data_IF_981658017317
#
_entry.id   IF_981658017317
#
_cell.length_a   1.000
_cell.length_b   1.000
_cell.length_c   1.000
_cell.angle_alpha   90.00
_cell.angle_beta   90.00
_cell.angle_gamma   90.00
#
_symmetry.space_group_name_H-M   'P 1'
#
loop_
_entity.id
_entity.type
_entity.pdbx_description
1 polymer ?
#
# COMPACT_ATOMS: atom_id res chain seq x y z
N UNK A 1 22.89 -17.56 -19.34
CA UNK A 1 21.74 -17.16 -18.25
C UNK A 1 22.87 -16.30 -17.23
N UNK A 2 22.64 -15.23 -17.10
CA UNK A 2 23.30 -14.40 -16.00
C UNK A 2 22.90 -14.46 -14.61
N UNK A 3 23.34 -14.73 -13.64
CA UNK A 3 22.60 -14.65 -11.96
C UNK A 3 22.49 -13.34 -12.12
N UNK A 4 21.41 -13.03 -12.39
CA UNK A 4 20.98 -11.28 -11.83
C UNK A 4 21.27 -11.23 -9.78
N UNK A 5 21.99 -10.35 -9.77
CA UNK A 5 22.89 -9.77 -8.27
C UNK A 5 21.63 -9.85 -6.90
N UNK A 6 21.66 -10.84 -7.02
CA UNK A 6 20.63 -11.42 -6.15
C UNK A 6 20.68 -10.70 -4.46
N UNK A 7 19.91 -9.75 -3.92
CA UNK A 7 19.33 -9.25 -3.04
C UNK A 7 18.41 -9.76 -1.36
N UNK A 8 18.50 -10.85 -0.81
CA UNK A 8 18.01 -11.51 -0.08
C UNK A 8 17.28 -10.80 0.80
N UNK A 9 17.33 -8.98 0.69
CA UNK A 9 16.66 -8.17 1.66
C UNK A 9 15.32 -7.59 0.39
N UNK A 10 15.26 -7.81 -0.74
CA UNK A 10 14.56 -7.23 -1.15
C UNK A 10 13.57 -8.28 -1.63
N UNK A 11 12.00 -7.96 -1.33
CA UNK A 11 10.95 -8.65 -1.31
C UNK A 11 10.48 -8.60 -2.18
N UNK A 12 10.31 -9.52 -3.23
CA UNK A 12 10.43 -9.86 -4.55
C UNK A 12 8.55 -10.37 -4.53
N UNK A 13 7.61 -9.49 -5.14
CA UNK A 13 5.62 -9.98 -5.46
C UNK A 13 6.20 -11.39 -5.96
N UNK A 14 7.12 -11.35 -6.91
CA UNK A 14 7.01 -13.29 -7.56
C UNK A 14 7.61 -14.04 -6.80
N UNK A 15 8.39 -13.66 -5.73
CA UNK A 15 9.42 -14.68 -4.48
C UNK A 15 8.40 -14.98 -3.58
N UNK A 16 7.10 -14.01 -3.35
CA UNK A 16 6.35 -14.70 -2.73
C UNK A 16 5.20 -15.32 -3.50
N UNK A 17 5.32 -15.01 -4.72
CA UNK A 17 4.48 -16.03 -5.51
C UNK A 17 4.47 -17.25 -5.64
N UNK A 18 6.29 -17.66 -5.75
CA UNK A 18 6.18 -18.94 -5.82
C UNK A 18 6.65 -19.86 -5.20
N UNK A 19 6.09 -19.42 -3.55
CA UNK A 19 5.48 -20.11 -2.41
C UNK A 19 4.38 -20.38 -2.19
N UNK A 20 3.23 -19.87 -3.32
CA UNK A 20 1.72 -20.05 -3.21
C UNK A 20 1.26 -19.48 -2.11
N UNK A 21 1.27 -18.43 -1.80
CA UNK A 21 1.31 -17.96 0.02
C UNK A 21 -0.09 -16.89 -0.69
N UNK A 22 -0.34 -16.07 -0.50
CA UNK A 22 -1.86 -15.14 0.05
C UNK A 22 -0.63 -13.65 -0.05
N UNK A 23 -0.71 -12.66 -0.81
CA UNK A 23 0.00 -11.58 -0.78
C UNK A 23 -0.68 -10.65 -0.82
N UNK A 24 0.01 -9.66 0.04
CA UNK A 24 -0.34 -8.71 0.89
C UNK A 24 0.54 -7.33 -0.46
N UNK A 25 -0.13 -6.59 -1.15
CA UNK A 25 0.42 -5.61 -1.51
C UNK A 25 -0.21 -4.44 -1.17
N UNK A 26 0.71 -3.52 -0.97
CA UNK A 26 0.23 -2.12 -0.74
C UNK A 26 -0.64 -0.95 -1.70
N UNK A 27 -1.50 -0.80 -1.21
CA UNK A 27 -2.46 -0.30 -1.71
C UNK A 27 -2.11 1.03 -3.13
N UNK A 28 -2.80 1.45 -3.90
CA UNK A 28 -2.04 2.53 -4.91
C UNK A 28 -3.26 3.35 -5.45
N UNK A 29 -3.38 4.49 -5.55
CA UNK A 29 -4.85 5.48 -5.81
C UNK A 29 -5.64 4.60 -6.99
N UNK A 30 -5.62 3.62 -7.74
CA UNK A 30 -6.31 3.00 -8.67
C UNK A 30 -7.63 2.06 -8.16
N UNK A 31 -8.69 2.15 -8.43
CA UNK A 31 -9.49 1.00 -7.92
C UNK A 31 -9.20 -0.58 -8.88
N UNK A 32 -9.41 -0.68 -7.60
CA UNK A 32 -9.12 -2.59 -8.56
C UNK A 32 -10.13 -3.20 -7.65
N UNK A 33 -11.38 -3.71 -8.46
CA UNK A 33 -12.57 -4.67 -7.68
C UNK A 33 -11.86 -5.61 -7.10
N UNK A 34 -13.29 -6.30 -6.52
CA UNK A 34 -12.96 -7.78 -5.81
C UNK A 34 -13.17 -8.58 -6.95
N UNK A 35 -12.04 -9.88 -7.23
CA UNK A 35 -12.57 -10.80 -7.92
C UNK A 35 -11.73 -10.20 -9.42
N UNK A 36 -11.04 -9.21 -9.40
CA UNK A 36 -9.74 -9.15 -10.42
C UNK A 36 -9.07 -10.24 -10.18
N UNK A 37 -8.29 -10.37 -11.38
CA UNK A 37 -7.45 -11.03 -11.37
C UNK A 37 -6.13 -10.42 -11.13
N UNK A 38 -4.85 -11.01 -10.77
CA UNK A 38 -3.70 -10.57 -10.74
C UNK A 38 -2.01 -11.50 -11.10
N UNK A 39 -1.31 -11.24 -12.03
CA UNK A 39 -0.29 -11.90 -12.86
C UNK A 39 0.66 -11.64 -11.72
N UNK A 40 1.93 -12.65 -11.31
CA UNK A 40 2.87 -12.40 -10.44
C UNK A 40 4.05 -12.10 -10.91
N UNK A 41 4.03 -12.75 -12.19
CA UNK A 41 4.78 -12.71 -12.75
C UNK A 41 4.82 -11.31 -14.28
N UNK A 42 3.82 -10.91 -14.50
CA UNK A 42 4.11 -9.27 -15.11
C UNK A 42 4.55 -8.58 -14.07
N UNK A 43 3.92 -8.74 -12.75
CA UNK A 43 4.44 -8.00 -11.60
C UNK A 43 6.28 -7.80 -11.86
N UNK A 44 7.12 -8.45 -11.44
CA UNK A 44 8.26 -8.12 -12.09
C UNK A 44 8.08 -7.19 -13.56
N UNK A 45 7.54 -7.22 -14.44
CA UNK A 45 7.82 -6.33 -15.94
C UNK A 45 7.31 -5.22 -15.12
N UNK A 46 8.05 -4.18 -15.69
CA UNK A 46 7.38 -2.56 -15.90
C UNK A 46 6.86 -2.42 -16.70
N UNK A 47 6.55 -3.51 -17.83
CA UNK A 47 6.05 -2.19 -19.06
C UNK A 47 4.49 -3.02 -18.86
N UNK A 48 4.03 -4.12 -18.24
CA UNK A 48 2.50 -4.40 -18.54
C UNK A 48 2.14 -4.41 -17.18
N UNK A 49 0.78 -3.97 -17.32
CA UNK A 49 -0.08 -3.85 -15.84
C UNK A 49 -0.74 -5.84 -15.54
N UNK A 50 -0.37 -5.84 -14.26
CA UNK A 50 -0.39 -7.18 -13.66
C UNK A 50 -1.85 -7.47 -13.07
N UNK A 51 -2.70 -6.48 -13.24
CA UNK A 51 -3.89 -6.65 -13.30
C UNK A 51 -5.21 -7.40 -14.50
N UNK A 52 -5.97 -8.23 -14.56
CA UNK A 52 -6.14 -8.61 -16.06
C UNK A 52 -7.43 -7.39 -16.01
N UNK A 53 -7.85 -7.28 -17.19
CA UNK A 53 -8.82 -6.56 -17.55
C UNK A 53 -9.91 -7.00 -17.44
N UNK A 54 -10.13 -8.94 -17.43
CA UNK A 54 -11.30 -9.67 -17.70
C UNK A 54 -11.18 -10.11 -16.19
N UNK A 55 -12.16 -10.67 -16.05
CA UNK A 55 -12.51 -11.57 -14.69
C UNK A 55 -12.84 -12.89 -15.17
N UNK A 56 -12.50 -14.03 -14.35
CA UNK A 56 -12.50 -15.12 -14.85
C UNK A 56 -13.69 -15.58 -14.10
N UNK A 57 -14.21 -15.05 -13.51
CA UNK A 57 -15.59 -15.28 -12.37
C UNK A 57 -16.84 -15.32 -13.27
N UNK A 58 -18.03 -15.77 -12.85
CA UNK A 58 -19.23 -15.67 -13.69
C UNK A 58 -19.59 -14.37 -12.82
N UNK A 59 -19.94 -13.42 -13.74
CA UNK A 59 -20.38 -12.22 -13.28
C UNK A 59 -21.84 -11.60 -12.41
N UNK A 60 -22.78 -12.88 -12.44
CA UNK A 60 -23.89 -12.92 -11.75
C UNK A 60 -23.19 -13.33 -10.76
N UNK A 61 -22.70 -14.52 -9.97
CA UNK A 61 -21.92 -14.45 -8.87
C UNK A 61 -20.70 -13.73 -8.01
N UNK A 62 -20.31 -13.11 -8.99
CA UNK A 62 -19.66 -12.03 -8.65
C UNK A 62 -20.10 -10.77 -7.82
N UNK A 63 -20.97 -10.30 -8.29
CA UNK A 63 -22.40 -9.49 -7.99
C UNK A 63 -23.00 -9.90 -6.42
N UNK A 64 -23.30 -11.30 -6.76
CA UNK A 64 -24.38 -11.53 -5.94
C UNK A 64 -23.27 -12.06 -4.39
N UNK A 65 -21.88 -12.37 -4.60
CA UNK A 65 -20.71 -12.73 -3.89
C UNK A 65 -21.02 -12.19 -2.16
N UNK A 66 -21.47 -12.76 -1.02
CA UNK A 66 -21.09 -11.93 0.32
C UNK A 66 -19.68 -11.63 0.64
N UNK A 67 -19.66 -10.55 0.67
CA UNK A 67 -18.53 -9.68 0.99
C UNK A 67 -18.86 -9.37 2.74
N UNK A 68 -18.09 -9.81 3.58
CA UNK A 68 -18.07 -9.48 4.84
C UNK A 68 -16.91 -8.16 5.73
N UNK A 69 -17.23 -7.07 6.33
CA UNK A 69 -16.37 -6.69 7.54
C UNK A 69 -15.88 -7.48 8.48
N UNK A 70 -14.79 -7.96 8.76
CA UNK A 70 -14.11 -8.47 9.68
C UNK A 70 -12.96 -7.45 10.37
N UNK A 71 -13.68 -7.13 11.37
CA UNK A 71 -13.03 -5.92 12.09
C UNK A 71 -12.04 -6.45 13.10
N UNK A 72 -11.20 -5.58 12.73
CA UNK A 72 -9.73 -5.49 13.76
C UNK A 72 -10.30 -5.71 15.05
N UNK A 73 -10.37 -7.06 15.87
CA UNK A 73 -10.88 -7.37 17.30
C UNK A 73 -10.76 -6.27 18.19
N UNK A 74 -11.53 -5.11 18.01
CA UNK A 74 -11.28 -4.24 19.41
C UNK A 74 -10.71 -3.19 19.19
N UNK A 75 -9.38 -3.69 18.76
CA UNK A 75 -8.18 -3.06 18.76
C UNK A 75 -7.94 -2.39 17.55
N UNK A 76 -8.21 -1.11 16.70
CA UNK A 76 -7.60 -0.56 15.64
C UNK A 76 -6.01 -0.56 15.70
N UNK A 77 -5.13 -1.38 15.08
CA UNK A 77 -3.85 -1.33 15.58
C UNK A 77 -3.34 -0.69 15.22
N UNK A 78 -3.08 0.43 16.08
CA UNK A 78 -2.34 2.05 15.56
C UNK A 78 -0.50 1.29 15.97
N UNK A 79 -0.11 1.67 14.77
CA UNK A 79 1.60 1.23 14.70
C UNK A 79 2.25 2.45 14.35
N UNK A 80 2.76 3.54 15.40
CA UNK A 80 3.62 4.56 15.00
C UNK A 80 4.95 3.95 14.84
N UNK A 81 5.80 4.19 13.79
CA UNK A 81 7.09 4.17 13.69
C UNK A 81 7.96 5.14 13.63
N UNK A 82 8.86 5.67 14.51
CA UNK A 82 9.66 6.94 14.75
C UNK A 82 11.51 6.14 14.20
N UNK A 83 11.83 6.57 13.04
CA UNK A 83 13.19 6.44 12.74
C UNK A 83 14.04 7.58 12.14
N UNK A 84 15.19 6.98 12.80
CA UNK A 84 16.52 8.15 12.76
C UNK A 84 18.32 7.25 12.58
N UNK A 85 18.25 8.46 11.16
CA UNK A 85 19.57 7.43 10.75
C UNK A 85 20.45 8.23 10.56
N UNK A 86 21.96 8.42 10.50
CA UNK A 86 23.04 9.34 10.74
C UNK A 86 24.16 8.35 10.10
N UNK A 87 24.85 9.36 8.70
CA UNK A 87 26.23 8.68 8.10
C UNK A 87 27.33 9.88 8.67
N UNK A 88 28.56 9.34 8.75
CA UNK A 88 29.39 10.05 9.19
C UNK A 88 30.62 10.55 7.82
N UNK A 89 30.23 9.35 6.65
CA UNK A 89 31.16 9.97 5.38
C UNK A 89 30.91 11.09 4.42
N UNK A 90 29.58 11.54 4.72
CA UNK A 90 28.73 12.90 4.26
C UNK A 90 27.75 12.86 5.15
N UNK A 91 27.68 14.06 5.78
CA UNK A 91 26.48 14.21 7.14
C UNK A 91 25.15 14.25 6.25
N UNK A 92 24.82 12.76 6.82
CA UNK A 92 23.64 12.16 5.94
C UNK A 92 22.77 11.92 6.99
N UNK A 93 21.59 13.29 7.36
CA UNK A 93 20.50 12.78 8.38
C UNK A 93 19.10 12.39 8.14
N UNK A 94 18.74 11.64 8.28
CA UNK A 94 17.58 10.90 8.08
C UNK A 94 16.38 10.91 9.08
N UNK A 95 15.35 11.19 9.16
CA UNK A 95 14.04 11.63 10.11
C UNK A 95 12.85 10.98 9.80
N UNK A 96 12.23 9.89 10.20
CA UNK A 96 11.00 9.06 9.43
C UNK A 96 9.80 8.73 10.84
N UNK A 97 8.83 9.80 10.31
CA UNK A 97 7.91 9.17 11.99
C UNK A 97 6.72 8.79 10.70
N UNK A 98 5.94 7.63 11.03
CA UNK A 98 4.76 7.28 10.59
C UNK A 98 3.85 6.35 11.77
N UNK A 99 2.66 6.45 11.12
CA UNK A 99 1.50 6.53 11.76
C UNK A 99 0.50 5.33 10.68
N UNK A 100 -0.11 4.25 11.06
CA UNK A 100 -0.56 3.10 10.22
C UNK A 100 -1.48 2.85 11.68
N UNK A 101 -3.13 2.34 10.71
CA UNK A 101 -3.93 2.19 11.11
C UNK A 101 -4.92 1.14 10.90
N UNK A 102 -5.36 0.08 11.28
CA UNK A 102 -5.97 -0.76 10.63
C UNK A 102 -7.24 -0.69 11.09
N UNK A 103 -8.35 -0.83 10.36
CA UNK A 103 -9.68 -1.03 10.48
C UNK A 103 -10.31 -2.14 10.43
N UNK A 104 -9.56 -3.11 9.93
CA UNK A 104 -10.17 -4.45 9.30
C UNK A 104 -9.83 -4.84 8.04
N UNK A 105 -10.34 -5.97 8.01
CA UNK A 105 -10.11 -6.55 6.66
C UNK A 105 -11.97 -6.56 5.76
N UNK A 106 -11.81 -6.53 4.74
CA UNK A 106 -13.42 -7.22 4.24
C UNK A 106 -13.08 -7.81 2.69
N UNK A 107 -13.38 -9.08 3.35
CA UNK A 107 -13.31 -10.46 2.10
C UNK A 107 -14.41 -10.71 1.56
N UNK A 108 -14.26 -11.99 0.63
CA UNK A 108 -15.28 -12.70 0.22
C UNK A 108 -15.70 -13.97 1.25
N UNK A 109 -16.92 -13.69 1.75
CA UNK A 109 -17.39 -15.03 2.83
C UNK A 109 -17.07 -16.48 2.04
N UNK A 110 -16.96 -16.09 0.50
CA UNK A 110 -17.00 -17.43 -0.66
C UNK A 110 -16.37 -16.81 -1.64
N UNK A 111 -15.50 -17.49 -2.01
CA UNK A 111 -15.17 -17.01 -3.89
C UNK A 111 -16.53 -17.38 -4.36
N UNK A 112 -16.30 -16.21 -5.23
CA UNK A 112 -17.34 -16.65 -6.55
C UNK A 112 -17.21 -17.59 -7.46
N UNK A 113 -18.12 -18.25 -8.45
CA UNK A 113 -17.76 -19.54 -9.09
C UNK A 113 -16.68 -18.79 -10.35
N UNK A 114 -15.89 -19.70 -10.96
CA UNK A 114 -15.79 -19.42 -12.35
C UNK A 114 -17.06 -19.64 -13.30
N UNK A 115 -16.36 -18.83 -14.30
CA UNK A 115 -17.31 -18.26 -15.38
C UNK A 115 -17.31 -19.56 -16.65
N UNK A 116 -18.26 -20.18 -17.23
CA UNK A 116 -18.40 -21.23 -18.53
C UNK A 116 -17.06 -21.26 -19.31
N UNK A 117 -16.25 -19.99 -19.44
CA UNK A 117 -15.04 -19.59 -20.37
C UNK A 117 -13.86 -20.73 -19.46
N UNK A 118 -14.09 -20.06 -18.42
CA UNK A 118 -12.99 -20.16 -17.17
C UNK A 118 -12.61 -21.82 -17.11
N UNK A 119 -14.05 -22.56 -16.82
CA UNK A 119 -13.92 -23.97 -16.47
C UNK A 119 -13.28 -25.01 -17.84
N UNK A 120 -14.33 -23.88 -18.96
CA UNK A 120 -13.57 -24.55 -20.57
C UNK A 120 -12.15 -24.90 -20.61
N UNK A 121 -11.86 -23.40 -20.19
CA UNK A 121 -10.10 -23.70 -20.43
C UNK A 121 -9.42 -24.11 -20.07
N UNK A 122 -9.64 -24.16 -18.44
CA UNK A 122 -9.37 -25.35 -17.44
C UNK A 122 -9.69 -26.99 -18.00
N UNK A 123 -10.77 -27.56 -18.44
CA UNK A 123 -10.88 -28.53 -18.92
C UNK A 123 -10.03 -29.02 -20.20
N UNK A 124 -10.48 -27.63 -21.35
CA UNK A 124 -10.00 -28.60 -22.50
C UNK A 124 -8.94 -27.31 -23.12
N UNK A 125 -8.36 -25.89 -23.09
CA UNK A 125 -7.76 -25.67 -23.38
C UNK A 125 -6.44 -25.20 -22.67
N UNK A 126 -5.87 -26.25 -22.52
CA UNK A 126 -4.44 -26.34 -21.68
C UNK A 126 -4.41 -25.99 -20.43
N UNK A 127 -5.37 -26.28 -19.99
CA UNK A 127 -5.36 -26.70 -17.69
C UNK A 127 -4.81 -25.26 -17.25
N UNK A 128 -4.41 -25.60 -16.17
CA UNK A 128 -4.10 -25.08 -15.25
C UNK A 128 -2.99 -23.35 -16.10
N UNK A 129 -2.43 -24.14 -16.64
CA UNK A 129 -1.26 -23.08 -17.18
C UNK A 129 -1.69 -22.27 -18.45
N UNK A 130 -2.65 -22.50 -19.05
CA UNK A 130 -3.42 -21.42 -19.98
C UNK A 130 -4.15 -20.90 -19.54
N UNK A 131 -4.94 -21.29 -18.58
CA UNK A 131 -5.75 -19.84 -17.02
C UNK A 131 -5.00 -18.87 -16.49
N UNK A 132 -3.85 -19.68 -16.43
CA UNK A 132 -2.84 -18.70 -15.82
C UNK A 132 -2.24 -17.70 -16.54
N UNK A 133 -2.10 -18.29 -17.59
CA UNK A 133 -1.32 -17.04 -18.90
C UNK A 133 -2.79 -16.35 -19.33
N UNK A 134 -3.98 -16.33 -18.85
CA UNK A 134 -4.97 -15.29 -19.72
C UNK A 134 -5.45 -14.68 -18.71
N UNK A 135 -5.76 -15.07 -17.45
CA UNK A 135 -6.26 -14.26 -16.71
C UNK A 135 -5.59 -13.58 -15.44
N UNK A 136 -4.16 -14.69 -15.01
CA UNK A 136 -3.47 -14.51 -13.92
C UNK A 136 -3.51 -16.08 -13.05
N UNK A 137 -2.40 -15.54 -11.66
CA UNK A 137 -2.65 -16.94 -11.29
C UNK A 137 -2.85 -16.35 -9.59
N UNK A 138 -3.48 -15.27 -9.26
CA UNK A 138 -3.95 -14.26 -8.28
C UNK A 138 -5.43 -14.21 -8.63
N UNK A 139 -6.26 -13.36 -7.76
CA UNK A 139 -7.09 -12.73 -7.92
C UNK A 139 -7.71 -11.96 -6.42
N UNK A 140 -8.44 -10.99 -6.67
CA UNK A 140 -8.52 -9.49 -5.27
C UNK A 140 -9.55 -10.54 -4.64
N UNK A 141 -9.16 -11.03 -3.54
CA UNK A 141 -10.34 -11.73 -2.28
C UNK A 141 -10.63 -11.05 -1.92
N UNK A 142 -9.67 -10.05 -1.30
CA UNK A 142 -10.40 -8.93 0.02
C UNK A 142 -9.64 -7.70 -0.34
N UNK A 143 -9.81 -6.77 1.05
CA UNK A 143 -9.27 -5.13 1.05
C UNK A 143 -8.73 -5.42 2.93
N UNK A 144 -7.94 -4.89 3.23
CA UNK A 144 -7.58 -4.61 4.50
C UNK A 144 -7.92 -2.66 4.53
N UNK A 145 -8.63 -2.58 5.31
CA UNK A 145 -9.06 -1.57 5.07
C UNK A 145 -8.57 -0.44 6.21
N UNK A 146 -8.14 0.85 6.45
CA UNK A 146 -7.08 1.30 7.17
C UNK A 146 -6.76 3.00 6.74
N UNK A 147 -5.43 3.42 7.30
CA UNK A 147 -5.19 4.53 6.82
C UNK A 147 -3.50 4.29 7.46
N UNK A 148 -2.65 4.41 6.18
CA UNK A 148 -0.90 5.15 6.75
C UNK A 148 -0.80 6.47 6.21
N UNK A 149 0.02 6.99 7.42
CA UNK A 149 0.20 8.22 6.69
C UNK A 149 1.86 8.08 7.31
N UNK A 150 2.30 9.37 6.83
CA UNK A 150 4.28 9.67 7.35
C UNK A 150 4.63 10.44 6.80
N UNK A 151 5.84 11.16 6.88
CA UNK A 151 6.76 11.88 6.94
C UNK A 151 8.09 11.24 7.07
N UNK A 152 8.87 11.61 6.27
CA UNK A 152 10.60 11.25 6.03
C UNK A 152 10.68 12.82 5.77
N UNK A 153 11.97 13.21 6.04
CA UNK A 153 12.57 13.80 6.09
C UNK A 153 14.73 13.64 6.28
N UNK A 154 15.31 13.95 4.62
CA UNK A 154 16.59 13.23 5.37
C UNK A 154 17.50 14.76 4.83
N UNK A 155 18.48 15.02 5.45
CA UNK A 155 18.78 16.32 5.17
C UNK A 155 20.43 15.55 4.79
N UNK A 156 21.66 16.59 3.72
CA UNK A 156 22.54 16.22 3.40
C UNK A 156 23.44 17.33 2.98
N UNK A 157 24.59 17.57 3.84
CA UNK A 157 25.80 18.52 3.95
C UNK A 157 27.00 18.29 3.49
N UNK A 158 27.59 18.96 2.71
CA UNK A 158 28.96 19.09 2.37
C UNK A 158 29.72 19.70 3.58
N UNK A 159 29.25 20.23 4.58
CA UNK A 159 30.29 20.67 5.36
C UNK A 159 29.78 20.70 7.26
N UNK A 160 31.28 20.19 8.20
CA UNK A 160 30.66 19.55 9.14
C UNK A 160 30.08 20.31 10.41
N UNK A 161 30.94 21.72 10.47
CA UNK A 161 30.63 22.35 11.70
C UNK A 161 28.90 23.24 11.59
N UNK A 162 28.75 24.03 10.48
CA UNK A 162 27.12 24.14 10.09
C UNK A 162 26.19 22.81 10.18
N UNK A 163 27.03 22.17 9.48
CA UNK A 163 25.62 21.20 8.85
C UNK A 163 25.18 20.75 10.67
N UNK A 164 26.31 20.26 11.73
CA UNK A 164 25.49 20.04 12.82
C UNK A 164 24.60 20.67 13.95
N UNK A 165 25.06 22.20 13.97
CA UNK A 165 24.11 23.06 14.55
C UNK A 165 22.25 22.81 13.68
N UNK A 166 22.50 23.34 12.58
CA UNK A 166 21.29 23.43 11.62
C UNK A 166 20.68 22.15 11.68
N UNK A 167 21.73 20.72 11.54
CA UNK A 167 21.08 19.56 11.84
C UNK A 167 20.20 19.40 13.25
N UNK A 168 20.66 19.84 14.46
CA UNK A 168 20.14 19.71 15.37
C UNK A 168 19.13 20.26 15.65
N UNK A 169 18.82 21.71 15.30
CA UNK A 169 17.76 22.60 15.32
C UNK A 169 16.82 22.22 14.64
N UNK A 170 16.95 21.65 13.26
CA UNK A 170 15.39 20.94 12.23
C UNK A 170 14.87 19.85 13.07
N UNK A 171 15.82 18.55 13.74
CA UNK A 171 15.69 17.65 14.40
C UNK A 171 14.74 17.90 15.92
N UNK A 172 15.08 18.81 16.30
CA UNK A 172 14.60 19.23 17.77
C UNK A 172 13.14 19.77 17.46
N UNK A 173 12.61 20.55 16.27
CA UNK A 173 11.80 21.17 15.95
C UNK A 173 10.59 20.27 15.28
N UNK A 174 11.44 18.91 15.00
CA UNK A 174 10.49 18.05 14.30
C UNK A 174 10.70 16.48 15.10
N UNK A 175 11.15 16.63 16.20
CA UNK A 175 11.15 15.57 17.04
C UNK A 175 10.42 15.98 18.29
N UNK A 176 10.10 17.18 19.06
CA UNK A 176 9.87 17.43 20.54
C UNK A 176 8.58 18.67 20.11
N UNK A 177 7.61 18.07 19.14
CA UNK A 177 6.23 19.08 19.19
C UNK A 177 5.76 19.16 20.81
N UNK A 178 5.87 20.12 20.74
CA UNK A 178 4.95 21.46 21.58
C UNK A 178 5.69 22.80 21.86
N UNK A 179 5.62 23.95 21.36
CA UNK A 179 5.54 25.19 22.10
C UNK A 179 5.56 25.86 20.61
N UNK A 180 5.08 27.30 21.00
CA UNK A 180 4.72 28.45 20.04
C UNK A 180 5.77 29.35 19.81
N UNK A 181 5.65 29.96 18.38
CA UNK A 181 5.89 31.47 17.68
C UNK A 181 7.27 31.57 18.13
N UNK A 182 8.64 30.91 17.92
CA UNK A 182 9.62 31.81 18.24
C UNK A 182 10.31 31.50 17.07
N UNK A 183 10.11 31.29 15.02
CA UNK A 183 11.02 31.46 14.53
C UNK A 183 11.31 32.93 14.30
N UNK A 184 12.49 32.99 15.10
CA UNK A 184 13.44 34.45 14.85
C UNK A 184 15.13 33.96 15.05
N UNK A 185 15.70 34.57 13.73
CA UNK A 185 16.81 34.82 13.92
C UNK A 185 18.13 33.60 13.54
N UNK A 186 18.82 33.52 12.89
CA UNK A 186 19.98 32.68 12.94
C UNK A 186 20.87 32.12 11.77
N UNK A 187 20.62 32.56 10.32
CA UNK A 187 21.20 31.77 9.77
C UNK A 187 21.58 32.89 8.48
N UNK A 188 22.82 33.41 9.27
CA UNK A 188 23.73 33.85 8.36
C UNK A 188 24.87 33.45 8.58
N UNK A 189 25.25 33.06 7.20
CA UNK A 189 26.97 32.29 7.08
C UNK A 189 26.87 31.02 6.85
N UNK A 190 25.76 30.15 6.19
CA UNK A 190 26.44 29.15 6.02
C UNK A 190 25.50 28.64 4.71
N UNK A 191 25.65 28.99 3.35
CA UNK A 191 24.59 28.82 2.68
C UNK A 191 25.16 27.94 1.01
N UNK A 192 24.52 27.39 0.71
CA UNK A 192 24.94 26.36 -0.77
C UNK A 192 24.74 25.16 -0.55
N UNK A 193 25.04 24.41 0.08
CA UNK A 193 25.21 23.03 0.41
C UNK A 193 24.64 21.89 1.05
N UNK A 194 23.63 22.73 1.88
CA UNK A 194 22.65 22.01 2.43
C UNK A 194 21.38 21.72 1.94
N UNK A 195 20.54 20.55 1.63
CA UNK A 195 19.80 20.01 1.11
C UNK A 195 18.74 18.95 1.89
N UNK A 196 17.76 20.02 1.81
CA UNK A 196 16.57 19.18 2.90
C UNK A 196 15.66 18.13 1.86
N UNK A 197 15.66 17.31 1.67
CA UNK A 197 14.57 16.27 1.04
C UNK A 197 13.31 16.10 1.93
N UNK A 198 12.19 16.07 1.81
CA UNK A 198 10.92 15.93 2.30
C UNK A 198 10.12 14.34 1.44
N UNK A 199 9.75 13.30 1.74
CA UNK A 199 9.05 13.11 1.46
C UNK A 199 7.93 12.51 2.27
N UNK A 200 6.32 12.69 2.18
CA UNK A 200 5.40 12.44 2.84
C UNK A 200 4.24 12.01 2.09
N UNK A 201 3.45 11.09 2.80
CA UNK A 201 2.10 10.33 2.31
C UNK A 201 0.83 9.86 3.49
N UNK A 202 0.15 9.81 2.97
CA UNK A 202 -1.41 10.00 3.42
C UNK A 202 -2.50 9.19 2.62
N UNK A 203 -2.49 8.24 2.86
CA UNK A 203 -3.28 7.10 1.96
C UNK A 203 -4.74 7.47 2.27
N UNK A 204 -5.05 8.20 3.38
CA UNK A 204 -6.70 8.54 3.60
C UNK A 204 -6.73 10.30 3.03
N UNK A 205 -6.08 10.33 2.71
CA UNK A 205 -5.72 11.99 1.61
C UNK A 205 -5.51 11.72 0.29
N UNK A 206 -4.98 10.43 -0.15
CA UNK A 206 -4.65 10.11 -0.89
C UNK A 206 -3.62 11.17 -1.62
N UNK A 207 -2.86 11.80 -0.86
CA UNK A 207 -1.76 12.62 -0.97
C UNK A 207 -0.44 12.03 -0.75
N UNK A 208 0.68 12.07 -1.64
CA UNK A 208 1.64 12.12 -2.03
C UNK A 208 2.83 13.09 -2.43
N UNK A 209 3.72 13.35 -1.31
CA UNK A 209 4.57 14.68 -1.69
C UNK A 209 5.65 14.11 -1.64
N UNK A 210 6.91 14.63 -2.57
CA UNK A 210 8.32 14.06 -2.54
C UNK A 210 8.66 15.26 -3.22
N UNK A 211 9.49 16.47 -2.36
CA UNK A 211 10.53 17.15 -2.49
C UNK A 211 11.84 17.44 -2.14
N UNK A 212 12.61 18.28 -3.01
CA UNK A 212 13.99 18.78 -2.34
C UNK A 212 14.43 19.87 -2.26
N UNK A 213 14.56 20.49 -1.10
CA UNK A 213 14.75 21.64 -1.24
C UNK A 213 16.06 22.11 -1.06
N UNK A 214 17.06 23.30 -1.38
CA UNK A 214 17.89 23.96 -0.34
C UNK A 214 17.82 24.65 0.68
N UNK A 215 18.88 24.78 1.48
CA UNK A 215 18.89 25.93 2.86
C UNK A 215 19.09 26.96 2.23
N UNK A 216 17.80 28.08 2.70
CA UNK A 216 17.33 29.24 1.74
C UNK A 216 16.57 29.61 0.55
N UNK A 217 16.38 28.59 0.22
CA UNK A 217 14.63 28.75 -0.36
C UNK A 217 14.18 29.33 0.46
N UNK A 218 13.05 30.67 -0.20
CA UNK A 218 12.32 31.17 1.07
C UNK A 218 10.71 30.38 0.78
N UNK A 219 10.75 29.36 -0.01
CA UNK A 219 9.48 28.33 -0.13
C UNK A 219 9.41 27.27 1.40
N UNK A 220 11.06 26.51 1.60
CA UNK A 220 11.64 26.31 2.64
C UNK A 220 10.35 25.81 3.73
N UNK A 221 10.26 27.31 4.23
CA UNK A 221 9.27 27.62 5.77
C UNK A 221 7.81 26.83 5.70
N UNK A 222 7.66 27.60 4.38
CA UNK A 222 5.82 26.98 3.76
C UNK A 222 6.00 25.47 3.55
N UNK A 223 6.79 24.34 3.00
CA UNK A 223 7.14 23.32 3.04
C UNK A 223 7.50 22.18 4.30
N UNK A 224 8.39 22.98 5.47
CA UNK A 224 8.03 22.65 6.78
C UNK A 224 6.89 22.34 6.95
N UNK A 225 6.10 23.37 7.38
CA UNK A 225 4.95 23.83 7.59
C UNK A 225 3.83 22.98 6.78
N UNK A 226 3.49 22.42 5.44
CA UNK A 226 3.04 21.19 5.31
C UNK A 226 3.50 20.28 5.44
N UNK A 227 4.56 19.75 6.20
CA UNK A 227 4.81 18.37 6.45
C UNK A 227 4.48 18.05 8.15
N UNK A 228 4.35 19.26 8.74
CA UNK A 228 3.68 19.30 9.89
C UNK A 228 2.11 19.14 10.09
N UNK A 229 1.44 19.72 8.79
CA UNK A 229 0.48 19.82 8.14
C UNK A 229 0.01 18.44 8.04
N UNK A 230 0.32 17.25 7.31
CA UNK A 230 0.43 15.81 7.49
C UNK A 230 0.41 14.94 8.82
N UNK A 231 1.83 15.67 9.52
CA UNK A 231 1.99 15.33 10.76
C UNK A 231 0.83 15.25 11.84
N UNK A 232 -0.04 16.38 12.14
CA UNK A 232 -0.96 16.65 12.44
C UNK A 232 -2.10 16.03 12.36
N UNK A 233 -2.33 15.82 10.98
CA UNK A 233 -3.94 15.13 10.23
C UNK A 233 -3.21 13.49 10.46
N UNK A 234 -2.22 13.36 10.59
CA UNK A 234 -1.89 11.89 11.22
C UNK A 234 -2.41 11.76 12.26
N UNK A 235 -1.78 12.14 13.62
CA UNK A 235 -2.39 12.32 14.72
C UNK A 235 -4.09 11.99 14.78
N UNK A 236 -4.48 12.40 13.84
CA UNK A 236 -6.21 12.68 13.60
C UNK A 236 -6.45 11.71 12.43
N UNK A 237 -5.66 10.63 12.07
CA UNK A 237 -6.09 9.54 11.22
C UNK A 237 -7.12 8.08 11.81
N UNK A 238 -7.11 8.28 12.64
CA UNK A 238 -8.62 7.12 13.24
C UNK A 238 -9.93 7.73 12.94
N UNK A 239 -9.54 8.78 13.53
CA UNK A 239 -11.01 9.53 13.19
C UNK A 239 -11.59 9.89 11.78
N UNK A 240 -10.49 9.61 11.30
CA UNK A 240 -10.68 10.12 9.23
C UNK A 240 -11.13 8.16 8.46
N UNK A 241 -10.48 7.88 8.80
CA UNK A 241 -10.39 6.48 8.65
C UNK A 241 -11.96 6.25 8.66
N UNK A 242 -12.26 6.16 10.17
CA UNK A 242 -13.38 6.14 10.58
C UNK A 242 -14.82 7.06 10.44
N UNK A 243 -14.69 8.11 9.87
CA UNK A 243 -15.33 8.96 9.43
C UNK A 243 -15.83 8.54 7.73
N UNK A 244 -14.70 8.38 7.22
CA UNK A 244 -14.79 7.76 5.67
C UNK A 244 -16.14 6.30 5.48
N UNK A 245 -15.19 5.47 6.56
CA UNK A 245 -16.19 4.18 6.70
C UNK A 245 -17.46 4.68 7.23
N UNK A 246 -17.91 5.14 8.01
CA UNK A 246 -19.14 5.90 8.39
C UNK A 246 -20.18 6.16 6.97
N UNK A 247 -19.55 7.43 6.34
CA UNK A 247 -19.88 7.78 5.16
C UNK A 247 -20.73 6.65 4.11
N UNK A 248 -19.60 5.66 3.71
CA UNK A 248 -19.73 4.54 2.87
C UNK A 248 -20.89 3.85 3.44
N UNK A 249 -21.20 3.60 5.18
CA UNK A 249 -22.25 2.89 5.43
C UNK A 249 -21.75 2.08 5.84
N UNK A 250 -20.37 1.64 6.18
CA UNK A 250 -19.72 -0.08 6.43
C UNK A 250 -19.61 -0.26 7.83
N UNK A 251 -20.28 -0.85 8.48
CA UNK A 251 -20.27 -1.21 9.62
C UNK A 251 -20.49 -2.88 10.02
N UNK A 252 -19.81 -3.19 11.74
CA UNK A 252 -19.66 -4.43 11.67
C UNK A 252 -21.00 -5.23 11.22
N UNK A 253 -20.60 -6.63 10.86
CA UNK A 253 -21.94 -7.24 11.39
C UNK A 253 -23.22 -6.87 10.18
N UNK A 254 -22.75 -6.42 8.83
CA UNK A 254 -23.92 -5.82 7.62
C UNK A 254 -22.57 -6.59 6.52
N UNK A 255 -23.14 -6.98 5.63
CA UNK A 255 -23.44 -7.62 4.17
C UNK A 255 -22.83 -6.49 3.57
N UNK A 256 -21.62 -6.15 3.36
CA UNK A 256 -20.86 -5.47 2.07
C UNK A 256 -21.18 -5.56 0.60
N UNK A 257 -21.83 -4.36 0.41
CA UNK A 257 -22.59 -4.47 -1.69
C UNK A 257 -21.04 -3.91 -1.99
N UNK A 258 -21.18 -4.46 -3.32
CA UNK A 258 -20.25 -4.58 -4.75
C UNK A 258 -19.64 -2.87 -4.51
N UNK A 259 -20.70 -2.29 -4.47
CA UNK A 259 -20.76 -0.72 -4.89
C UNK A 259 -19.58 0.33 -3.53
N UNK A 260 -20.21 -0.50 -2.23
CA UNK A 260 -19.57 -0.38 -1.23
C UNK A 260 -17.76 -0.44 -1.27
N UNK A 261 -17.58 -1.72 -2.11
CA UNK A 261 -16.02 -1.99 -2.19
C UNK A 261 -15.41 -1.30 -3.20
N UNK A 262 -16.38 -0.82 -4.00
CA UNK A 262 -15.64 0.54 -5.21
C UNK A 262 -15.31 1.71 -4.40
N UNK A 263 -16.70 2.08 -3.45
CA UNK A 263 -16.14 3.20 -2.63
C UNK A 263 -15.50 3.38 -1.21
N UNK A 264 -14.98 1.94 -1.02
CA UNK A 264 -13.25 1.88 -0.47
C UNK A 264 -12.49 2.02 -0.93
N UNK A 265 -11.91 1.55 -2.09
CA UNK A 265 -10.96 1.92 -3.13
C UNK A 265 -11.27 3.28 -3.39
N UNK A 266 -12.30 3.70 -3.80
CA UNK A 266 -11.77 5.36 -4.02
C UNK A 266 -11.66 6.46 -2.84
N UNK A 267 -12.12 6.01 -1.62
CA UNK A 267 -12.11 6.94 -0.65
C UNK A 267 -10.91 6.69 0.13
N UNK A 268 -9.66 6.09 -0.54
CA UNK A 268 -7.76 5.96 -0.46
C UNK A 268 -8.37 5.40 1.48
N UNK A 269 -9.25 4.43 1.80
CA UNK A 269 -8.97 4.04 3.03
C UNK A 269 -8.93 2.15 3.08
N UNK A 270 -8.33 1.61 1.89
CA UNK A 270 -8.02 0.34 1.53
C UNK A 270 -6.14 0.69 1.27
N UNK A 271 -5.49 -0.17 2.65
CA UNK A 271 -3.91 0.02 2.60
C UNK A 271 -3.73 -1.04 1.81
N UNK A 272 -4.04 -2.21 2.12
CA UNK A 272 -3.60 -3.57 1.49
C UNK A 272 -4.52 -4.12 0.66
N UNK A 273 -4.01 -4.89 -0.47
CA UNK A 273 -5.35 -6.06 -1.09
C UNK A 273 -4.61 -7.13 -0.74
N UNK A 274 -5.40 -8.03 -0.52
CA UNK A 274 -5.27 -9.45 -0.49
C UNK A 274 -5.52 -10.11 -1.41
N UNK A 275 -4.59 -10.94 -1.84
CA UNK A 275 -4.80 -11.46 -3.03
C UNK A 275 -4.44 -13.11 -2.86
N UNK A 276 -5.40 -13.82 -3.30
CA UNK A 276 -5.47 -15.40 -2.97
C UNK A 276 -4.84 -16.08 -4.22
N UNK A 277 -3.99 -17.09 -4.17
CA UNK A 277 -3.82 -17.92 -5.56
C UNK A 277 -4.98 -18.72 -6.24
N UNK A 278 -5.18 -18.72 -7.38
CA UNK A 278 -6.07 -19.14 -8.31
C UNK A 278 -6.67 -20.80 -7.26
N UNK A 279 -5.22 -21.04 -7.40
CA UNK A 279 -5.70 -23.05 -6.68
C UNK A 279 -6.29 -23.22 -5.50
N UNK A 280 -6.88 -22.15 -4.70
CA UNK A 280 -7.26 -22.23 -3.57
C UNK A 280 -9.34 -22.16 -4.13
N UNK A 281 -8.94 -21.63 -5.49
CA UNK A 281 -11.12 -21.84 -5.85
C UNK A 281 -11.15 -23.02 -6.04
N UNK A 282 -12.25 -23.34 -5.19
CA UNK A 282 -12.71 -24.90 -4.68
C UNK A 282 -13.08 -25.62 -5.78
N UNK A 283 -13.64 -24.88 -7.21
CA UNK A 283 -13.80 -25.29 -8.23
C UNK A 283 -12.42 -26.01 -8.94
N UNK A 284 -11.05 -25.26 -8.88
CA UNK A 284 -9.86 -26.11 -9.32
C UNK A 284 -9.27 -27.02 -8.48
N UNK A 285 -9.80 -27.08 -6.70
CA UNK A 285 -9.19 -28.25 -6.52
C UNK A 285 -10.49 -29.40 -6.66
N UNK A 286 -11.31 -29.36 -7.32
CA UNK A 286 -12.49 -30.34 -7.42
C UNK A 286 -11.52 -31.14 -8.50
N UNK A 287 -10.99 -30.12 -9.63
CA UNK A 287 -10.22 -30.30 -10.71
C UNK A 287 -9.37 -31.08 -10.80
N UNK A 288 -8.27 -30.93 -9.60
CA UNK A 288 -7.24 -31.49 -9.24
C UNK A 288 -7.33 -32.78 -8.86
N UNK A 289 -8.80 -33.07 -8.08
CA UNK A 289 -9.19 -34.51 -7.61
C UNK A 289 -10.32 -35.65 -8.55
N UNK A 290 -10.71 -34.82 -9.98
CA UNK A 290 -11.32 -35.19 -10.56
C UNK A 290 -10.61 -36.39 -11.86
N UNK A 291 -10.88 -37.15 -11.96
CA UNK A 291 -9.54 -38.39 -12.19
C UNK A 291 -10.49 -38.59 -13.67
N UNK A 292 -11.79 -37.73 -14.22
CA UNK A 292 -12.32 -37.41 -15.01
C UNK A 292 -12.04 -37.03 -16.24
N UNK A 293 -10.79 -36.96 -16.49
CA UNK A 293 -9.70 -36.57 -18.04
C UNK A 293 -10.27 -37.61 -19.07
N UNK A 294 -11.17 -36.74 -19.84
CA UNK A 294 -11.56 -37.30 -21.21
C UNK A 294 -10.75 -36.42 -21.64
N UNK A 295 -9.24 -37.30 -21.94
CA UNK A 295 -8.65 -37.11 -22.80
C UNK A 295 -9.68 -37.06 -24.15
N UNK A 296 -9.54 -35.84 -24.98
CA UNK A 296 -9.70 -36.20 -26.56
C UNK A 296 -8.59 -35.71 -27.44
#
# INVERSE_FOLDING_TARGET
MAMEDFDPLVTSVARQASIRQVLRLPWHTRSIALGSFFNSQAATSTKTDPFSQDSAFDSESLRTSHVRLDPSDGNASFKSCESTSSSTSSDHLSVGIGVGISAGSVTFTRAPKLSEIALQTLKYNGGLSAFKEHWGDYYVAGYRIGGDAGVMMSLASSSKTVSESVTICIKVEILFFSFEDSWSKGWSQAESDLRVTLSCFSTAEQAQIQEQRQLGDPKLYSFIQEARGIHDRAQGLADTVQRKLDQIGISSGKDITTDQCMDLCKSGVVVELLLVPVEHLRELQYWKTDDNVICL
#
